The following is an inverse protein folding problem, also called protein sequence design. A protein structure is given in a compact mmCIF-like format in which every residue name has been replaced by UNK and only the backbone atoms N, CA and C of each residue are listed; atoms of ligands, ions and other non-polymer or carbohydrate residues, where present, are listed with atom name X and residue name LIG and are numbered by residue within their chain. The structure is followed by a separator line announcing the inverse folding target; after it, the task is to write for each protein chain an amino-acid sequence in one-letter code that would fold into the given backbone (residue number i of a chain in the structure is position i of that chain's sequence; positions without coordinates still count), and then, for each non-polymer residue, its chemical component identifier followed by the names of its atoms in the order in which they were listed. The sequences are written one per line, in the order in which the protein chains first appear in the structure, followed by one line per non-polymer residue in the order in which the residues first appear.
data_IF_607316758171
#
_entry.id   IF_607316758171
#
_cell.length_a   1.000
_cell.length_b   1.000
_cell.length_c   1.000
_cell.angle_alpha   90.00
_cell.angle_beta   90.00
_cell.angle_gamma   90.00
#
_symmetry.space_group_name_H-M   'P 1'
#
loop_
_entity.id
_entity.type
_entity.pdbx_description
1 polymer ?
#
# COMPACT_ATOMS: atom_id res chain seq x y z
N UNK A 1 -4.32 12.84 5.04
CA UNK A 1 -3.51 11.28 4.45
C UNK A 1 -4.52 10.28 5.07
N UNK A 2 -5.17 10.11 6.27
CA UNK A 2 -6.28 9.23 6.94
C UNK A 2 -7.18 9.21 6.23
N UNK A 3 -7.78 10.41 6.56
CA UNK A 3 -9.07 10.70 5.98
C UNK A 3 -9.16 9.99 3.78
N UNK A 4 -8.35 10.15 3.08
CA UNK A 4 -8.13 9.62 2.08
C UNK A 4 -8.08 8.25 2.03
N UNK A 5 -7.35 7.35 2.99
CA UNK A 5 -7.16 6.29 3.41
C UNK A 5 -8.50 5.38 3.74
N UNK A 6 -8.95 6.22 4.38
CA UNK A 6 -10.60 5.24 4.89
C UNK A 6 -11.81 5.28 3.74
N UNK A 7 -11.29 6.62 2.98
CA UNK A 7 -12.51 6.40 1.43
C UNK A 7 -12.15 5.62 0.84
N UNK A 8 -10.95 4.94 0.41
CA UNK A 8 -10.36 4.29 -0.24
C UNK A 8 -10.62 3.12 0.10
N UNK A 9 -10.47 2.68 1.57
CA UNK A 9 -10.84 1.60 2.09
C UNK A 9 -12.16 1.34 1.96
N UNK A 10 -13.35 2.09 1.82
CA UNK A 10 -14.61 2.37 1.96
C UNK A 10 -14.70 1.92 0.52
N UNK A 11 -14.07 2.60 -0.55
CA UNK A 11 -14.37 2.25 -1.80
C UNK A 11 -14.25 0.48 -2.46
N UNK A 12 -12.91 0.57 -1.99
CA UNK A 12 -12.48 -1.13 -2.08
C UNK A 12 -13.19 -2.00 -1.34
N UNK A 13 -13.70 -1.97 -0.59
CA UNK A 13 -14.83 -2.82 0.11
C UNK A 13 -16.31 -2.68 -0.39
N UNK A 14 -16.57 -1.60 -1.46
CA UNK A 14 -17.55 -1.64 -2.07
C UNK A 14 -18.61 -0.86 -1.13
N UNK A 15 -18.31 -0.33 -0.06
CA UNK A 15 -19.57 0.49 1.14
C UNK A 15 -19.97 1.77 0.38
N UNK A 16 -18.77 2.25 -0.61
CA UNK A 16 -19.63 3.64 -1.81
C UNK A 16 -19.00 3.17 -2.89
N UNK A 17 -19.01 4.53 -3.81
CA UNK A 17 -18.69 4.39 -5.00
C UNK A 17 -18.43 5.38 -6.00
N UNK A 18 -17.57 5.84 -6.70
CA UNK A 18 -17.02 7.06 -7.15
C UNK A 18 -17.88 7.60 -7.76
N UNK A 19 -19.31 7.55 -7.92
CA UNK A 19 -20.17 7.72 -8.49
C UNK A 19 -21.23 7.87 -8.15
N UNK A 20 -21.13 7.92 -6.42
CA UNK A 20 -22.26 8.25 -5.30
C UNK A 20 -22.76 9.51 -5.51
N UNK A 21 -23.75 10.21 -5.26
CA UNK A 21 -23.87 11.72 -4.94
C UNK A 21 -23.97 11.70 -3.20
N UNK A 22 -23.21 12.73 -3.17
CA UNK A 22 -22.61 13.30 -1.54
C UNK A 22 -23.85 14.56 -1.86
N UNK A 23 -24.67 14.60 -0.75
CA UNK A 23 -24.95 15.89 -0.23
C UNK A 23 -23.96 16.84 0.85
N UNK A 24 -24.12 17.96 0.38
CA UNK A 24 -22.82 18.71 0.92
C UNK A 24 -23.53 19.26 2.50
N UNK A 25 -23.46 19.05 3.75
CA UNK A 25 -24.01 19.27 5.05
C UNK A 25 -23.80 20.71 5.28
N UNK A 26 -24.56 21.47 6.30
CA UNK A 26 -23.86 22.77 6.82
C UNK A 26 -22.66 23.01 7.48
N UNK A 27 -22.22 21.98 8.23
CA UNK A 27 -21.01 21.71 8.59
C UNK A 27 -19.84 21.69 7.56
N UNK A 28 -19.90 21.10 6.72
CA UNK A 28 -18.93 20.95 5.34
C UNK A 28 -18.61 22.42 4.98
N UNK A 29 -19.80 22.79 4.37
CA UNK A 29 -20.21 24.06 4.10
C UNK A 29 -19.50 25.23 4.27
N UNK A 30 -19.27 25.14 6.13
CA UNK A 30 -18.54 26.19 6.80
C UNK A 30 -17.17 25.69 6.97
N UNK A 31 -16.54 24.78 6.34
CA UNK A 31 -15.56 24.80 6.78
C UNK A 31 -14.27 26.18 6.52
N UNK A 32 -13.24 26.54 7.60
CA UNK A 32 -11.79 26.71 7.02
C UNK A 32 -10.85 26.28 6.22
N UNK A 33 -10.12 26.84 6.37
CA UNK A 33 -8.79 27.19 5.30
C UNK A 33 -8.56 26.72 3.96
N UNK A 34 -8.01 25.91 3.32
CA UNK A 34 -7.85 25.33 1.83
C UNK A 34 -9.94 24.96 1.34
N UNK A 35 -10.09 25.58 0.09
CA UNK A 35 -11.74 25.01 0.64
C UNK A 35 -11.87 25.32 -1.19
N UNK A 36 -12.80 24.69 -2.07
CA UNK A 36 -13.39 24.63 -3.03
C UNK A 36 -15.05 25.84 -3.11
N UNK A 37 -15.20 26.07 -1.96
CA UNK A 37 -16.56 26.99 -1.51
C UNK A 37 -18.30 25.61 -1.64
N UNK A 38 -17.98 24.96 -1.28
CA UNK A 38 -18.89 23.85 -1.56
C UNK A 38 -20.42 24.61 -0.61
N UNK A 39 -21.42 24.28 -1.25
CA UNK A 39 -22.58 25.20 -0.56
C UNK A 39 -23.65 24.09 0.10
N UNK A 40 -23.97 25.00 1.12
CA UNK A 40 -25.33 23.86 1.79
C UNK A 40 -25.88 23.13 0.80
N UNK A 41 -26.41 21.87 0.85
CA UNK A 41 -27.68 20.90 0.34
C UNK A 41 -26.55 21.12 -2.08
N UNK A 42 -25.59 21.41 -1.95
CA UNK A 42 -25.03 21.20 -2.96
C UNK A 42 -24.69 19.74 -3.27
N UNK A 43 -24.92 18.93 -4.18
CA UNK A 43 -24.63 17.42 -4.58
C UNK A 43 -23.62 17.72 -5.48
N UNK A 44 -22.50 16.75 -4.99
CA UNK A 44 -21.05 16.23 -5.70
C UNK A 44 -20.91 15.03 -5.60
N UNK A 45 -20.64 14.46 -6.85
CA UNK A 45 -19.71 13.16 -6.11
C UNK A 45 -18.78 12.72 -5.60
N UNK A 46 -18.77 11.45 -5.00
CA UNK A 46 -17.46 10.59 -4.66
C UNK A 46 -16.02 11.29 -5.15
N UNK A 47 -15.80 10.69 -6.02
CA UNK A 47 -14.53 11.25 -7.23
C UNK A 47 -14.46 13.12 -7.66
N UNK A 48 -15.34 13.91 -7.53
CA UNK A 48 -15.11 15.48 -7.39
C UNK A 48 -14.65 15.49 -6.19
N UNK A 49 -15.21 15.50 -5.29
CA UNK A 49 -14.72 15.31 -3.56
C UNK A 49 -13.52 14.77 -3.11
N UNK A 50 -13.50 13.75 -3.50
CA UNK A 50 -11.99 13.17 -3.48
C UNK A 50 -10.92 13.34 -3.98
N UNK A 51 -11.63 14.07 -5.80
CA UNK A 51 -10.29 15.00 -6.63
C UNK A 51 -10.10 15.93 -6.25
N UNK A 52 -10.86 17.02 -5.43
CA UNK A 52 -10.35 18.40 -4.66
C UNK A 52 -9.78 18.08 -2.92
N UNK A 53 -10.11 16.99 -2.44
CA UNK A 53 -9.11 16.60 -1.31
C UNK A 53 -8.13 16.32 -1.49
N UNK A 54 -7.43 15.13 -2.65
CA UNK A 54 -6.06 14.90 -2.63
C UNK A 54 -5.65 15.98 -3.69
N UNK A 55 -5.84 16.76 -4.53
CA UNK A 55 -5.11 17.51 -5.00
C UNK A 55 -5.05 18.67 -4.82
N UNK A 56 -6.02 19.66 -4.37
CA UNK A 56 -6.31 20.89 -3.85
C UNK A 56 -6.22 21.23 -2.36
N UNK A 57 -6.10 20.14 -1.58
CA UNK A 57 -6.34 19.59 -0.01
C UNK A 57 -7.64 20.57 0.62
N UNK A 58 -9.04 20.62 -0.45
CA UNK A 58 -10.61 21.11 0.32
C UNK A 58 -10.60 20.57 1.68
N UNK A 59 -10.85 21.72 2.46
CA UNK A 59 -11.50 21.00 3.93
C UNK A 59 -12.76 20.21 3.57
N UNK A 60 -13.47 21.06 3.08
CA UNK A 60 -14.91 21.17 3.02
C UNK A 60 -15.27 20.05 2.24
N UNK A 61 -14.89 19.59 1.17
CA UNK A 61 -14.80 18.30 0.24
C UNK A 61 -14.18 17.28 1.53
N UNK A 62 -13.38 17.35 2.60
CA UNK A 62 -12.55 16.10 2.82
C UNK A 62 -13.81 16.02 4.13
N UNK A 63 -14.46 17.08 4.38
CA UNK A 63 -15.46 16.83 5.18
C UNK A 63 -16.51 16.29 5.15
N UNK A 64 -17.11 16.77 3.85
CA UNK A 64 -18.05 16.34 3.33
C UNK A 64 -17.94 14.55 3.23
N UNK A 65 -16.64 14.11 2.33
CA UNK A 65 -16.71 12.74 2.48
C UNK A 65 -16.44 12.22 4.14
N UNK A 66 -16.09 12.71 4.65
CA UNK A 66 -15.68 12.39 6.55
C UNK A 66 -17.02 11.98 6.27
N UNK A 67 -17.99 12.46 6.44
CA UNK A 67 -19.76 12.79 7.06
C UNK A 67 -20.51 11.51 6.00
N UNK A 68 -19.73 11.48 4.88
CA UNK A 68 -20.81 10.39 4.16
C UNK A 68 -20.05 8.89 4.47
N UNK A 69 -18.65 8.35 4.25
CA UNK A 69 -18.23 7.73 5.11
C UNK A 69 -18.50 6.90 6.30
N UNK A 70 -18.73 8.13 7.66
CA UNK A 70 -19.07 7.84 8.90
C UNK A 70 -20.13 7.78 9.09
N UNK A 71 -20.71 8.48 8.63
CA UNK A 71 -22.07 9.16 9.07
C UNK A 71 -22.33 10.22 9.77
N UNK A 72 -20.97 10.50 10.64
CA UNK A 72 -20.93 12.00 11.02
C UNK A 72 -19.50 12.37 10.92
N UNK A 73 -18.60 13.30 11.26
CA UNK A 73 -17.30 14.03 11.28
C UNK A 73 -16.97 13.35 13.13
N UNK A 74 -17.67 13.00 13.55
CA UNK A 74 -17.11 12.38 15.38
C UNK A 74 -17.49 10.94 15.06
N UNK A 75 -18.00 10.72 13.76
CA UNK A 75 -17.97 8.99 13.75
C UNK A 75 -16.64 8.32 12.93
N UNK A 76 -16.29 9.44 12.17
CA UNK A 76 -15.21 9.21 11.41
C UNK A 76 -13.87 9.49 12.40
N UNK A 77 -13.75 10.37 12.66
CA UNK A 77 -12.37 10.69 13.53
C UNK A 77 -12.24 9.42 14.46
N UNK A 78 -13.31 9.01 15.17
CA UNK A 78 -13.33 7.04 15.80
C UNK A 78 -12.84 6.42 14.60
N UNK A 79 -13.27 6.16 13.55
CA UNK A 79 -12.56 5.41 12.74
C UNK A 79 -11.00 5.86 12.54
N UNK A 80 -10.74 7.12 12.18
CA UNK A 80 -9.36 7.29 11.74
C UNK A 80 -8.65 7.13 13.08
N UNK A 81 -8.62 7.30 14.65
CA UNK A 81 -8.15 6.74 15.82
C UNK A 81 -7.88 5.09 15.91
N UNK A 82 -9.16 4.56 15.58
CA UNK A 82 -8.98 3.05 15.31
C UNK A 82 -8.46 2.43 14.28
N UNK A 83 -8.13 2.80 13.14
CA UNK A 83 -7.37 2.60 12.08
C UNK A 83 -5.64 2.85 12.13
N UNK A 84 -5.27 3.94 12.90
CA UNK A 84 -4.23 4.28 13.50
C UNK A 84 -3.45 3.35 14.15
N UNK A 85 -4.25 2.93 15.48
CA UNK A 85 -3.89 2.14 16.56
C UNK A 85 -3.73 0.97 15.27
N UNK A 86 -4.66 0.17 14.25
CA UNK A 86 -4.23 -1.68 13.55
C UNK A 86 -3.54 -0.87 13.15
N UNK A 87 -2.89 0.26 12.61
CA UNK A 87 -1.21 0.10 12.08
C UNK A 87 0.10 0.14 12.53
N UNK A 88 -0.44 0.43 14.02
CA UNK A 88 0.80 0.78 14.51
C UNK A 88 1.23 1.98 14.99
N UNK A 89 0.47 3.16 14.49
CA UNK A 89 0.65 4.26 14.61
C UNK A 89 0.85 4.85 16.44
N UNK A 90 1.59 4.43 17.08
CA UNK A 90 1.34 5.22 18.35
C UNK A 90 1.73 6.07 18.42
N UNK A 91 2.30 7.31 17.90
CA UNK A 91 2.66 8.79 18.36
C UNK A 91 1.82 8.87 17.48
N UNK A 92 -0.02 9.12 17.13
CA UNK A 92 -0.70 9.89 16.33
C UNK A 92 -2.24 9.91 17.22
N UNK A 93 -2.76 10.68 17.28
CA UNK A 93 -3.87 10.85 17.99
C UNK A 93 -4.86 12.06 16.77
N UNK A 94 -5.72 11.91 16.51
CA UNK A 94 -7.12 12.19 15.55
C UNK A 94 -7.76 13.37 16.55
N UNK A 95 -8.39 14.49 16.10
CA UNK A 95 -9.37 15.13 16.49
C UNK A 95 -10.10 15.95 15.42
N UNK A 96 -10.02 15.57 14.15
CA UNK A 96 -10.37 15.95 13.59
C UNK A 96 -10.33 15.26 11.90
N UNK A 97 -10.96 15.33 10.95
CA UNK A 97 -10.82 14.75 9.65
C UNK A 97 -9.79 15.80 8.78
N UNK A 98 -9.82 17.08 8.71
CA UNK A 98 -8.52 18.73 8.11
C UNK A 98 -7.37 18.28 8.15
N UNK A 99 -6.95 18.09 9.83
CA UNK A 99 -5.81 18.35 10.11
C UNK A 99 -5.69 20.01 10.62
N UNK A 100 -7.08 20.81 10.65
CA UNK A 100 -7.06 22.22 11.00
C UNK A 100 -6.97 21.81 12.53
N UNK A 101 -5.71 22.66 12.96
CA UNK A 101 -5.44 23.16 14.55
C UNK A 101 -6.03 24.20 14.76
N UNK A 102 -6.76 25.13 14.62
CA UNK A 102 -7.28 26.05 15.44
C UNK A 102 -8.27 25.77 16.73
N UNK A 103 -8.81 24.61 17.11
CA UNK A 103 -9.51 24.20 18.02
C UNK A 103 -9.17 22.94 18.29
N UNK A 104 -8.13 22.35 18.26
CA UNK A 104 -7.42 20.87 18.71
C UNK A 104 -6.53 21.21 19.29
N UNK A 105 -5.96 20.59 20.78
CA UNK A 105 -5.02 20.40 21.55
C UNK A 105 -4.29 19.11 21.69
N UNK A 106 -4.54 18.42 21.17
CA UNK A 106 -4.13 16.54 21.47
C UNK A 106 -4.52 15.99 19.76
N UNK A 107 -4.21 16.98 18.65
CA UNK A 107 -4.14 16.42 17.50
C UNK A 107 -2.43 16.55 16.96
N UNK A 108 -1.87 15.80 17.03
CA UNK A 108 -0.60 15.33 16.53
C UNK A 108 -0.25 13.99 16.04
N UNK A 109 0.91 13.72 15.24
CA UNK A 109 1.51 12.71 14.69
C UNK A 109 3.22 12.67 14.53
N UNK A 110 3.88 11.38 14.19
CA UNK A 110 5.01 11.70 14.12
C UNK A 110 5.52 11.00 12.33
N UNK A 111 6.79 11.28 11.61
CA UNK A 111 7.09 11.18 10.81
C UNK A 111 7.24 9.67 10.11
N UNK A 112 6.83 9.10 10.99
CA UNK A 112 7.10 7.50 11.48
C UNK A 112 5.90 6.93 11.00
N UNK A 113 4.73 7.91 11.46
CA UNK A 113 3.51 7.31 11.87
C UNK A 113 2.68 7.80 10.19
N UNK A 114 3.24 8.63 9.83
CA UNK A 114 2.44 9.43 8.59
C UNK A 114 3.49 8.47 7.45
N UNK A 115 4.36 7.98 7.47
CA UNK A 115 5.23 6.75 6.56
C UNK A 115 4.42 5.46 6.61
N UNK A 116 3.92 5.12 7.79
CA UNK A 116 3.16 4.12 7.71
C UNK A 116 1.67 4.23 6.94
N UNK A 117 0.99 5.36 7.56
CA UNK A 117 -0.38 5.51 6.70
C UNK A 117 -0.04 6.00 5.39
N UNK A 118 1.16 6.30 4.80
CA UNK A 118 1.11 7.13 3.54
C UNK A 118 1.47 5.27 2.79
N UNK A 119 2.28 4.40 3.52
CA UNK A 119 2.38 2.93 3.09
C UNK A 119 1.13 2.26 2.65
N UNK A 120 0.46 2.70 3.49
CA UNK A 120 -0.76 1.68 3.40
C UNK A 120 -1.75 2.27 2.63
N UNK A 121 -1.98 3.42 2.24
CA UNK A 121 -2.73 4.22 1.19
C UNK A 121 -2.41 4.08 -0.16
N UNK A 122 -1.07 4.21 -0.52
CA UNK A 122 -0.27 3.34 -1.34
C UNK A 122 -0.23 1.81 -1.99
N UNK A 123 -1.19 0.88 -0.94
CA UNK A 123 -1.95 -0.22 -1.64
C UNK A 123 -2.87 -0.09 -2.43
N UNK A 124 -3.97 1.10 -2.31
CA UNK A 124 -4.73 0.88 -3.12
C UNK A 124 -4.92 2.23 -4.08
N UNK A 125 -4.50 1.19 -5.36
CA UNK A 125 -3.81 1.71 -6.29
C UNK A 125 -4.86 3.17 -7.25
N UNK A 126 -5.74 2.68 -6.51
CA UNK A 126 -6.57 3.99 -7.63
C UNK A 126 -6.61 5.46 -6.72
N UNK A 127 -5.33 5.52 -5.70
CA UNK A 127 -5.18 7.11 -5.10
C UNK A 127 -4.41 7.74 -6.22
N UNK A 128 -3.02 7.35 -7.03
CA UNK A 128 -2.22 7.83 -7.55
C UNK A 128 -3.11 8.22 -8.61
N UNK A 129 -4.45 7.79 -8.95
CA UNK A 129 -4.99 8.54 -10.26
C UNK A 129 -5.42 10.35 -9.89
N UNK A 130 -5.70 10.38 -8.75
CA UNK A 130 -5.71 11.59 -8.11
C UNK A 130 -4.49 12.56 -7.93
N UNK A 131 -3.71 11.46 -6.83
CA UNK A 131 -2.01 12.56 -6.21
C UNK A 131 -1.32 12.89 -7.16
N UNK A 132 -1.18 12.02 -8.26
CA UNK A 132 -0.58 12.65 -9.61
C UNK A 132 -0.86 13.72 -10.41
N UNK A 133 -2.26 14.20 -10.40
CA UNK A 133 -2.88 15.27 -11.18
C UNK A 133 -2.03 16.82 -10.49
N UNK A 134 -1.68 17.32 -11.98
CA UNK A 134 -1.43 18.53 -11.26
C UNK A 134 -1.98 19.53 -11.21
N UNK A 135 -2.69 19.50 -12.53
CA UNK A 135 -4.12 20.63 -12.46
C UNK A 135 -5.66 20.11 -13.34
N UNK A 136 -6.58 20.65 -12.68
CA UNK A 136 -7.46 19.59 -13.10
C UNK A 136 -8.78 20.99 -12.82
N UNK A 137 -9.99 20.45 -13.50
CA UNK A 137 -11.74 21.67 -13.58
C UNK A 137 -12.56 20.53 -12.48
N UNK A 138 -13.59 21.31 -11.58
CA UNK A 138 -14.58 20.93 -11.25
C UNK A 138 -15.79 21.57 -11.52
N UNK A 139 -16.89 21.20 -11.39
CA UNK A 139 -17.82 21.95 -12.16
C UNK A 139 -18.36 22.54 -13.40
N UNK A 140 -17.76 21.74 -14.23
CA UNK A 140 -17.65 21.55 -15.88
C UNK A 140 -16.68 23.28 -16.07
N UNK A 141 -15.18 22.89 -15.25
CA UNK A 141 -14.67 24.50 -15.75
C UNK A 141 -14.73 24.89 -14.56
N UNK A 142 -15.48 25.43 -14.11
CA UNK A 142 -15.87 26.36 -13.25
C UNK A 142 -15.00 26.75 -12.03
N UNK A 143 -14.04 25.75 -11.58
CA UNK A 143 -13.69 25.44 -10.06
C UNK A 143 -11.99 24.57 -10.94
N UNK A 144 -11.20 25.81 -10.60
CA UNK A 144 -9.71 25.49 -10.73
C UNK A 144 -9.19 24.33 -9.35
N UNK A 145 -8.52 23.28 -9.63
CA UNK A 145 -7.89 22.84 -9.03
C UNK A 145 -6.17 22.86 -9.16
N UNK A 146 -5.58 22.82 -8.32
CA UNK A 146 -4.01 23.00 -8.66
C UNK A 146 -3.59 22.35 -7.58
N UNK A 147 -2.55 21.36 -7.99
CA UNK A 147 -1.63 20.51 -6.87
C UNK A 147 -1.31 21.50 -5.73
N UNK A 148 -1.20 21.29 -4.35
CA UNK A 148 -0.52 22.00 -3.79
C UNK A 148 1.17 21.09 -3.42
N UNK A 149 1.30 19.98 -3.96
CA UNK A 149 2.28 19.27 -4.12
C UNK A 149 3.19 19.55 -5.15
N UNK A 150 3.99 20.39 -5.45
CA UNK A 150 4.82 21.10 -6.23
C UNK A 150 5.84 20.33 -7.07
N UNK A 151 5.73 18.70 -6.17
CA UNK A 151 6.73 17.50 -6.57
C UNK A 151 6.23 16.97 -7.79
N UNK A 152 5.23 16.74 -7.93
CA UNK A 152 4.54 16.09 -8.62
C UNK A 152 4.59 16.61 -10.29
N UNK A 153 4.55 18.16 -10.31
CA UNK A 153 5.38 18.79 -11.48
C UNK A 153 6.64 18.79 -11.71
N UNK A 154 7.49 19.10 -10.54
CA UNK A 154 8.89 19.34 -11.03
C UNK A 154 10.07 17.98 -10.40
N UNK A 155 9.59 16.91 -9.46
CA UNK A 155 10.44 15.90 -9.02
C UNK A 155 10.00 14.82 -10.25
N UNK A 156 10.60 13.94 -11.08
CA UNK A 156 11.01 12.91 -11.85
C UNK A 156 10.57 11.72 -11.06
N UNK A 157 9.35 10.78 -11.57
CA UNK A 157 8.59 10.15 -10.89
C UNK A 157 7.84 10.40 -9.89
N UNK A 158 7.40 11.71 -9.60
CA UNK A 158 6.82 11.71 -8.36
C UNK A 158 5.26 11.03 -8.37
N UNK A 159 4.97 10.41 -7.34
CA UNK A 159 3.73 9.74 -7.16
C UNK A 159 2.23 10.03 -6.27
N UNK A 160 3.37 11.61 -5.09
CA UNK A 160 2.14 11.88 -4.43
C UNK A 160 3.00 12.86 -3.59
N UNK A 161 2.57 12.83 -2.24
CA UNK A 161 1.05 11.77 -1.47
C UNK A 161 0.54 13.21 -1.16
N UNK A 162 0.46 14.11 -0.37
CA UNK A 162 -0.13 14.94 0.36
C UNK A 162 1.12 15.97 1.43
N UNK A 163 0.51 17.40 1.20
CA UNK A 163 0.96 18.48 2.06
C UNK A 163 0.12 18.81 2.98
N UNK A 164 0.53 19.77 4.09
CA UNK A 164 -0.45 19.74 5.22
C UNK A 164 0.44 21.48 5.43
N UNK A 165 -0.42 22.52 6.00
CA UNK A 165 0.04 24.01 6.54
C UNK A 165 -0.92 24.26 7.37
N UNK A 166 -0.11 24.68 8.90
CA UNK A 166 -0.75 25.14 9.67
C UNK A 166 0.37 26.03 10.45
N UNK A 167 -0.12 26.96 11.14
CA UNK A 167 0.30 27.45 11.89
C UNK A 167 1.16 27.42 13.41
N UNK A 168 1.18 25.81 13.81
CA UNK A 168 0.98 25.04 14.84
C UNK A 168 2.30 23.77 14.23
N UNK A 169 2.11 23.30 12.97
CA UNK A 169 2.67 22.28 12.45
C UNK A 169 3.78 22.71 11.72
N UNK A 170 3.72 24.23 10.62
CA UNK A 170 4.68 24.40 10.07
C UNK A 170 4.04 23.75 8.52
N UNK A 171 4.72 23.52 7.74
CA UNK A 171 4.86 23.35 6.49
C UNK A 171 5.36 21.67 6.30
N UNK A 172 4.09 20.89 5.63
CA UNK A 172 4.32 19.34 6.34
C UNK A 172 4.38 19.10 4.77
N UNK A 173 4.78 17.50 4.12
CA UNK A 173 4.58 16.90 3.34
C UNK A 173 4.78 15.39 3.29
N UNK A 174 4.29 14.48 2.66
CA UNK A 174 4.41 13.23 3.01
C UNK A 174 4.57 12.92 1.20
N UNK A 175 5.82 13.10 0.84
CA UNK A 175 6.09 12.72 -0.49
C UNK A 175 6.34 11.71 -0.78
N UNK A 176 6.31 11.12 -2.03
CA UNK A 176 6.17 9.54 -2.78
C UNK A 176 6.54 9.64 -4.34
N UNK A 177 7.32 8.52 -4.81
CA UNK A 177 8.26 8.76 -6.02
C UNK A 177 8.40 7.44 -6.61
N UNK A 178 8.22 7.21 -7.30
CA UNK A 178 8.27 5.84 -8.17
C UNK A 178 9.83 5.78 -9.14
N UNK A 179 10.56 4.96 -9.49
CA UNK A 179 11.10 4.60 -10.51
C UNK A 179 11.93 3.22 -10.40
N UNK A 180 11.81 3.03 -11.47
CA UNK A 180 12.00 1.50 -11.48
C UNK A 180 11.53 0.34 -10.97
N UNK A 181 10.44 0.56 -10.61
CA UNK A 181 9.45 -0.54 -9.53
C UNK A 181 9.90 -0.47 -8.43
N UNK A 182 11.11 1.11 -8.16
CA UNK A 182 11.09 0.77 -6.61
C UNK A 182 10.17 1.94 -5.95
N UNK A 183 9.28 2.33 -5.16
CA UNK A 183 8.87 2.88 -4.39
C UNK A 183 9.39 3.87 -3.12
N UNK A 184 9.23 5.02 -2.94
CA UNK A 184 9.85 6.04 -2.03
C UNK A 184 9.03 6.25 -1.40
N UNK A 185 9.19 6.86 0.49
CA UNK A 185 8.33 7.67 1.13
C UNK A 185 9.33 8.53 1.62
N UNK A 186 9.58 9.89 1.56
CA UNK A 186 9.98 10.68 1.98
C UNK A 186 8.84 11.90 3.14
N UNK A 187 9.00 12.01 4.50
CA UNK A 187 7.83 12.79 5.15
C UNK A 187 8.66 13.70 5.92
N UNK A 188 8.23 14.79 5.83
CA UNK A 188 9.13 16.55 6.56
C UNK A 188 7.79 16.73 7.32
N UNK A 189 8.30 17.31 8.45
CA UNK A 189 6.91 17.81 9.18
C UNK A 189 7.67 19.04 9.61
N UNK A 190 7.21 20.05 10.48
CA UNK A 190 7.62 21.54 10.72
C UNK A 190 8.40 22.17 10.05
N UNK A 191 8.64 22.30 8.82
CA UNK A 191 9.77 22.99 7.87
C UNK A 191 8.80 24.31 8.25
N UNK A 192 10.27 25.44 8.73
CA UNK A 192 9.63 27.17 8.40
C UNK A 192 8.57 27.35 7.23
N UNK A 193 9.24 26.95 6.00
CA UNK A 193 8.60 27.36 4.41
C UNK A 193 8.21 26.05 3.42
N UNK A 194 7.65 27.02 2.58
CA UNK A 194 7.14 25.44 1.63
C UNK A 194 8.40 25.08 1.04
N UNK A 195 9.73 25.88 0.87
CA UNK A 195 10.75 25.76 -0.08
C UNK A 195 11.39 24.56 0.54
N UNK A 196 11.63 25.07 1.82
CA UNK A 196 12.35 23.86 2.74
C UNK A 196 12.27 22.78 2.48
N UNK A 197 10.74 22.64 2.75
CA UNK A 197 9.88 20.98 2.95
C UNK A 197 10.18 20.26 1.95
N UNK A 198 10.19 20.90 0.69
CA UNK A 198 10.32 20.55 -0.76
C UNK A 198 11.63 20.41 -0.96
N UNK A 199 12.91 20.85 -0.76
CA UNK A 199 13.99 20.90 -0.94
C UNK A 199 14.54 19.38 0.26
N UNK A 200 14.25 19.54 1.02
CA UNK A 200 14.51 18.21 2.14
C UNK A 200 13.94 16.79 1.77
N UNK A 201 12.50 17.13 1.33
CA UNK A 201 11.91 15.94 0.60
C UNK A 201 12.35 15.40 -0.45
N UNK A 202 12.66 16.09 -1.32
CA UNK A 202 13.65 15.37 -2.56
C UNK A 202 15.02 15.57 -2.59
N UNK A 203 15.38 15.97 -1.43
CA UNK A 203 17.13 15.36 -1.03
C UNK A 203 17.20 13.90 -0.71
N UNK A 204 15.96 13.77 0.46
CA UNK A 204 16.04 12.34 1.09
C UNK A 204 14.92 11.68 0.00
N UNK A 205 14.70 11.62 -1.21
CA UNK A 205 14.02 10.68 -2.21
C UNK A 205 15.71 10.53 -3.01
N UNK A 206 15.80 11.52 -3.43
CA UNK A 206 17.33 11.26 -4.33
C UNK A 206 18.35 10.57 -3.75
N UNK A 207 18.82 10.40 -2.46
CA UNK A 207 19.31 9.95 -1.83
C UNK A 207 18.95 8.32 -1.38
N UNK A 208 17.56 7.90 -1.23
CA UNK A 208 16.92 6.87 -1.68
C UNK A 208 16.87 6.04 -2.62
N UNK A 209 17.06 6.70 -3.78
CA UNK A 209 17.33 6.23 -5.61
C UNK A 209 18.56 6.28 -5.58
N UNK A 210 19.39 6.67 -5.31
CA UNK A 210 21.04 6.74 -5.47
C UNK A 210 21.57 6.07 -4.60
N UNK A 211 20.90 5.05 -3.57
CA UNK A 211 21.48 4.32 -2.84
C UNK A 211 20.91 2.90 -2.30
N UNK A 212 19.56 2.61 -2.60
CA UNK A 212 18.69 1.49 -2.90
C UNK A 212 18.39 1.56 -4.62
N UNK A 213 18.08 0.21 -4.36
CA UNK A 213 17.63 -0.52 -5.54
C UNK A 213 16.31 -1.87 -5.27
N UNK A 214 15.53 -2.03 -6.23
CA UNK A 214 14.50 -2.99 -6.19
C UNK A 214 15.31 -4.26 -7.21
N UNK A 215 15.36 -5.12 -6.60
CA UNK A 215 15.60 -6.25 -7.53
C UNK A 215 14.79 -7.40 -7.52
N UNK A 216 15.00 -7.77 -8.44
CA UNK A 216 14.26 -9.46 -8.73
C UNK A 216 15.30 -10.46 -8.77
N UNK A 217 14.89 -11.32 -7.47
CA UNK A 217 15.94 -12.45 -7.78
C UNK A 217 15.93 -13.48 -8.33
N UNK A 218 16.40 -13.85 -9.34
CA UNK A 218 16.09 -14.72 -9.89
C UNK A 218 16.38 -16.34 -8.88
N UNK A 219 15.82 -16.98 -9.56
CA UNK A 219 15.65 -18.34 -8.45
C UNK A 219 16.45 -19.47 -9.93
N UNK A 220 17.49 -20.57 -9.87
CA UNK A 220 18.02 -21.12 -10.67
C UNK A 220 16.61 -22.53 -10.94
N UNK A 221 15.94 -22.69 -11.74
CA UNK A 221 15.15 -23.33 -11.48
C UNK A 221 15.82 -25.05 -11.95
N UNK A 222 16.64 -25.10 -12.11
CA UNK A 222 17.56 -26.88 -11.92
C UNK A 222 17.06 -26.87 -10.43
N UNK A 223 17.56 -26.15 -9.55
CA UNK A 223 17.43 -26.72 -7.73
C UNK A 223 16.45 -26.81 -7.68
N UNK A 224 15.61 -26.35 -8.37
CA UNK A 224 14.41 -26.58 -7.51
C UNK A 224 13.86 -28.40 -8.18
N UNK A 225 14.23 -29.53 -6.91
CA UNK A 225 14.05 -30.88 -7.62
C UNK A 225 12.76 -31.05 -7.15
N UNK A 226 11.99 -32.05 -7.33
CA UNK A 226 11.05 -32.79 -7.27
C UNK A 226 11.48 -33.62 -5.65
N UNK A 227 9.96 -33.36 -4.96
CA UNK A 227 9.82 -33.80 -3.96
C UNK A 227 9.39 -35.21 -3.84
N UNK A 228 9.23 -36.15 -2.83
CA UNK A 228 9.15 -37.39 -2.56
C UNK A 228 7.59 -37.93 -2.27
N UNK A 229 6.45 -38.14 -2.84
CA UNK A 229 5.24 -38.00 -1.80
C UNK A 229 4.91 -39.58 -1.42
N UNK A 230 4.87 -39.64 -0.40
CA UNK A 230 4.41 -40.68 0.44
C UNK A 230 2.94 -41.40 0.66
N UNK A 231 3.11 -42.51 0.04
CA UNK A 231 1.35 -43.01 -0.06
C UNK A 231 0.82 -42.32 -0.94
N UNK A 232 0.89 -41.64 -1.82
CA UNK A 232 0.23 -40.68 -2.88
C UNK A 232 0.08 -41.51 -4.10
N UNK A 233 -0.79 -40.78 -4.98
CA UNK A 233 -1.10 -41.19 -6.23
C UNK A 233 -0.32 -41.00 -7.81
N UNK A 234 0.95 -39.81 -6.72
CA UNK A 234 1.60 -39.49 -7.58
C UNK A 234 3.07 -39.91 -6.46
N UNK A 235 3.84 -40.12 -7.47
CA UNK A 235 5.04 -40.51 -6.65
C UNK A 235 6.08 -39.34 -6.45
N UNK A 236 6.38 -38.46 -7.16
CA UNK A 236 6.86 -36.77 -7.09
C UNK A 236 6.07 -36.02 -7.21
N UNK A 237 6.64 -34.52 -6.31
CA UNK A 237 5.87 -33.47 -7.10
C UNK A 237 6.92 -32.36 -7.00
N UNK A 238 6.90 -31.74 -8.52
CA UNK A 238 8.00 -30.77 -8.42
C UNK A 238 7.75 -29.37 -8.16
N UNK A 239 7.76 -28.28 -6.86
CA UNK A 239 7.57 -27.62 -5.88
C UNK A 239 7.74 -26.17 -6.64
N UNK A 240 6.58 -25.09 -7.47
CA UNK A 240 6.98 -24.29 -7.84
C UNK A 240 7.16 -22.93 -6.82
N UNK A 241 7.63 -21.95 -7.39
CA UNK A 241 7.67 -20.47 -7.03
C UNK A 241 6.00 -19.79 -7.74
N UNK A 242 5.49 -19.25 -6.54
CA UNK A 242 4.25 -18.67 -6.39
C UNK A 242 4.15 -17.17 -7.04
N UNK A 243 5.13 -16.64 -6.79
CA UNK A 243 5.47 -15.44 -6.87
C UNK A 243 6.80 -14.89 -7.25
N UNK A 244 7.18 -13.93 -8.13
CA UNK A 244 8.32 -13.43 -7.73
C UNK A 244 9.26 -12.58 -6.94
N UNK A 245 10.40 -13.08 -6.74
CA UNK A 245 10.85 -12.52 -5.24
C UNK A 245 11.36 -11.06 -6.09
N UNK A 246 10.90 -10.24 -4.83
CA UNK A 246 11.47 -8.51 -5.41
C UNK A 246 12.27 -8.35 -3.92
N UNK A 247 12.88 -7.86 -3.84
CA UNK A 247 13.77 -7.44 -2.60
C UNK A 247 14.27 -5.26 -2.49
N UNK A 248 14.32 -4.60 -1.54
CA UNK A 248 14.69 -3.60 -1.78
C UNK A 248 16.06 -3.91 -1.14
N UNK A 249 16.95 -3.55 -1.82
CA UNK A 249 18.37 -3.52 -0.83
C UNK A 249 19.14 -1.99 -1.63
N UNK A 250 20.37 -1.96 -0.34
CA UNK A 250 21.47 -0.69 -0.96
C UNK A 250 22.58 -1.54 -1.96
N UNK A 251 22.38 -0.67 -2.94
CA UNK A 251 23.33 -0.92 -4.35
C UNK A 251 24.65 -1.62 -4.34
N UNK A 252 25.48 -1.49 -3.02
CA UNK A 252 26.22 -1.77 -2.00
C UNK A 252 26.57 -3.37 -1.99
N UNK A 253 25.24 -3.53 -1.30
CA UNK A 253 25.09 -4.88 -0.80
C UNK A 253 24.63 -5.95 -2.02
N UNK A 254 24.62 -5.68 -3.05
CA UNK A 254 23.75 -6.26 -4.02
C UNK A 254 24.50 -7.62 -4.65
N UNK A 255 26.21 -7.68 -4.36
CA UNK A 255 26.77 -8.43 -4.53
C UNK A 255 26.94 -9.77 -3.32
N UNK A 256 26.69 -9.54 -2.09
CA UNK A 256 26.19 -10.15 -1.41
C UNK A 256 25.03 -10.75 -0.76
N UNK A 257 24.46 -10.78 -2.00
CA UNK A 257 23.26 -11.47 -2.39
C UNK A 257 23.54 -12.51 -2.99
N UNK A 258 22.63 -13.70 -1.81
CA UNK A 258 22.27 -15.26 -2.03
C UNK A 258 21.36 -15.83 -1.90
N UNK A 259 21.02 -16.77 -2.30
CA UNK A 259 19.62 -17.29 -2.41
C UNK A 259 20.34 -18.73 -2.34
N UNK A 260 19.06 -19.32 -1.72
CA UNK A 260 19.56 -20.94 -1.58
C UNK A 260 18.10 -21.93 -1.46
N UNK A 261 17.74 -22.69 -2.38
CA UNK A 261 16.61 -23.71 -2.39
C UNK A 261 16.83 -24.52 -1.46
N UNK A 262 15.85 -24.89 -0.41
CA UNK A 262 15.40 -25.53 0.99
C UNK A 262 14.18 -26.51 0.65
N UNK A 263 13.84 -27.87 -0.29
CA UNK A 263 13.00 -28.42 0.04
C UNK A 263 12.76 -29.57 0.98
N UNK A 264 11.41 -30.01 1.37
CA UNK A 264 11.47 -31.06 2.01
C UNK A 264 11.54 -32.41 1.57
N UNK A 265 12.44 -33.44 2.04
CA UNK A 265 12.84 -34.69 1.85
C UNK A 265 12.05 -35.45 1.11
N UNK A 266 10.56 -35.55 1.90
CA UNK A 266 9.19 -36.14 1.37
C UNK A 266 8.33 -35.29 2.09
N UNK A 267 7.24 -35.69 2.00
CA UNK A 267 5.92 -35.18 2.24
C UNK A 267 4.56 -36.20 1.68
N UNK A 268 3.91 -36.59 3.41
CA UNK A 268 2.98 -37.69 3.30
C UNK A 268 1.52 -36.70 2.80
N UNK A 269 1.54 -38.13 1.45
CA UNK A 269 -0.23 -38.04 1.05
C UNK A 269 -1.61 -37.80 1.98
N UNK A 270 -2.56 -36.79 2.31
CA UNK A 270 -3.06 -36.36 0.65
C UNK A 270 -2.16 -34.84 0.37
N UNK A 271 -1.57 -34.46 -0.28
CA UNK A 271 -0.78 -33.09 -0.30
C UNK A 271 -2.09 -32.32 -0.98
N UNK A 272 -2.25 -30.88 -0.66
CA UNK A 272 -3.25 -29.82 -0.98
C UNK A 272 -2.42 -28.84 -2.22
N UNK A 273 -3.16 -28.74 -3.02
CA UNK A 273 -2.34 -27.68 -3.86
C UNK A 273 -2.32 -26.25 -3.13
N UNK A 274 -0.95 -25.65 -3.00
CA UNK A 274 -0.53 -24.56 -2.78
C UNK A 274 0.34 -24.97 -1.04
N UNK A 275 0.13 -26.19 -1.02
CA UNK A 275 0.72 -26.79 0.23
C UNK A 275 2.52 -26.30 0.22
N UNK A 276 3.33 -26.22 1.03
CA UNK A 276 4.68 -25.71 0.65
C UNK A 276 5.34 -27.31 1.26
N UNK A 277 5.78 -26.95 0.56
CA UNK A 277 6.85 -28.05 -0.01
C UNK A 277 8.29 -27.76 0.27
N UNK A 278 9.20 -26.73 0.24
CA UNK A 278 9.78 -26.22 0.77
C UNK A 278 10.21 -23.97 0.70
N UNK A 279 11.30 -24.06 0.30
CA UNK A 279 11.03 -22.66 0.58
C UNK A 279 12.59 -22.18 -0.22
N UNK A 280 12.55 -20.94 -1.00
CA UNK A 280 13.79 -20.27 -1.58
C UNK A 280 14.25 -19.30 -0.51
N UNK A 281 15.11 -19.39 0.35
CA UNK A 281 16.05 -18.55 1.47
C UNK A 281 16.82 -17.57 1.01
N UNK A 282 16.81 -16.31 1.28
CA UNK A 282 17.10 -15.46 0.56
C UNK A 282 17.88 -15.00 2.13
N UNK A 283 19.29 -14.67 1.91
CA UNK A 283 20.46 -14.22 2.94
C UNK A 283 21.28 -13.28 2.16
N UNK A 284 21.76 -11.81 3.19
CA UNK A 284 22.69 -11.16 2.79
C UNK A 284 23.82 -11.28 3.89
N UNK A 285 24.62 -11.35 3.13
CA UNK A 285 25.98 -11.47 4.17
C UNK A 285 25.98 -12.97 4.78
N UNK A 286 25.64 -14.08 4.66
CA UNK A 286 24.73 -15.05 5.29
C UNK A 286 23.76 -14.91 6.02
N UNK A 287 23.76 -13.80 6.84
CA UNK A 287 21.85 -13.63 7.08
C UNK A 287 21.18 -13.65 6.61
N UNK A 288 19.85 -14.83 7.08
CA UNK A 288 18.25 -14.97 6.17
C UNK A 288 17.76 -13.38 6.68
N UNK A 289 17.37 -12.84 5.45
CA UNK A 289 16.85 -11.90 5.35
C UNK A 289 15.18 -12.02 4.93
N UNK A 290 14.79 -13.12 4.08
CA UNK A 290 13.34 -13.71 3.96
C UNK A 290 13.37 -14.87 3.53
N UNK A 291 12.28 -15.99 3.83
CA UNK A 291 11.91 -16.80 2.84
C UNK A 291 10.50 -17.09 2.15
N UNK A 292 10.95 -17.48 0.67
CA UNK A 292 9.49 -17.35 -0.20
C UNK A 292 9.24 -19.03 -0.11
N UNK A 293 8.12 -19.28 -0.10
CA UNK A 293 7.34 -20.61 -0.07
C UNK A 293 7.85 -20.99 -1.39
N UNK A 294 8.01 -22.55 -1.37
CA UNK A 294 7.62 -23.42 -3.00
C UNK A 294 6.48 -24.01 -2.55
N UNK A 295 5.50 -24.19 -3.41
CA UNK A 295 4.44 -24.61 -2.89
C UNK A 295 4.28 -25.71 -3.98
N UNK A 296 3.05 -26.93 -4.07
CA UNK A 296 2.57 -27.82 -4.88
C UNK A 296 2.07 -27.30 -5.69
N UNK A 297 1.82 -27.42 -7.07
CA UNK A 297 1.07 -27.29 -8.18
C UNK A 297 -0.32 -27.82 -8.18
N UNK A 298 -0.28 -28.74 -7.41
CA UNK A 298 -1.59 -29.60 -7.71
C UNK A 298 -2.08 -30.41 -6.32
N UNK A 299 -3.20 -31.11 -6.47
CA UNK A 299 -3.28 -31.69 -4.97
C UNK A 299 -3.29 -33.37 -5.82
N UNK A 300 -2.44 -34.71 -4.45
CA UNK A 300 -1.94 -35.14 -4.89
C UNK A 300 -3.15 -35.76 -3.42
N UNK A 301 -4.07 -36.98 -3.60
CA UNK A 301 -4.21 -37.57 -3.33
C UNK A 301 -4.06 -39.23 -2.62
N UNK A 302 -4.09 -39.46 -1.51
CA UNK A 302 -4.01 -40.20 -1.15
C UNK A 302 -4.16 -41.80 -1.91
N UNK A 303 -3.02 -42.90 -1.76
CA UNK A 303 -3.18 -44.05 -2.43
C UNK A 303 -4.81 -44.93 -2.00
N UNK A 304 -5.61 -45.69 -2.72
CA UNK A 304 -6.62 -46.39 -2.23
C UNK A 304 -6.12 -47.90 -2.28
N UNK A 305 -6.49 -48.59 -1.27
CA UNK A 305 -6.43 -49.91 -1.67
C UNK A 305 -6.45 -50.71 -3.22
N UNK A 306 -7.29 -50.31 -4.00
CA UNK A 306 -7.41 -51.00 -5.30
C UNK A 306 -6.21 -49.66 -6.21
N UNK A 307 -6.14 -48.77 -5.72
CA UNK A 307 -4.57 -48.32 -6.62
C UNK A 307 -3.38 -49.22 -6.09
N UNK A 308 -3.17 -49.65 -4.72
CA UNK A 308 -1.91 -50.21 -4.48
C UNK A 308 -2.38 -51.70 -5.42
N UNK A 309 -3.17 -52.23 -5.22
CA UNK A 309 -3.58 -53.79 -5.91
C UNK A 309 -2.99 -53.41 -7.49
N UNK A 310 -4.02 -52.65 -8.41
CA UNK A 310 -3.49 -51.80 -9.53
C UNK A 310 -1.95 -52.05 -9.87
N UNK A 311 -1.10 -51.39 -9.12
CA UNK A 311 0.02 -50.83 -9.03
C UNK A 311 1.01 -52.32 -8.77
N UNK A 312 0.54 -52.75 -7.93
CA UNK A 312 1.07 -54.44 -7.94
C UNK A 312 1.48 -55.17 -8.95
N UNK A 313 0.02 -55.47 -9.82
CA UNK A 313 -0.21 -56.05 -10.57
C UNK A 313 0.29 -55.53 -12.39
N UNK A 314 0.60 -54.02 -11.98
CA UNK A 314 1.87 -53.62 -13.52
C UNK A 314 3.03 -54.09 -12.92
N UNK A 315 3.52 -53.88 -11.91
CA UNK A 315 4.92 -54.05 -11.42
C UNK A 315 5.26 -55.40 -11.78
N UNK A 316 4.24 -56.66 -11.69
CA UNK A 316 4.43 -57.70 -11.46
C UNK A 316 4.24 -58.28 -13.59
N UNK A 317 3.78 -57.71 -14.32
CA UNK A 317 3.51 -57.42 -15.41
C UNK A 317 4.79 -56.70 -16.30
N UNK A 318 5.39 -55.87 -15.91
CA UNK A 318 6.75 -55.39 -16.47
C UNK A 318 7.76 -55.62 -15.59
N UNK A 319 8.68 -56.46 -15.81
CA UNK A 319 9.75 -56.79 -15.33
C UNK A 319 11.43 -55.96 -15.70
#
# INVERSE_FOLDING_TARGET
IMSLLLVAEAIDDGKISLTDEVTVSTEASKMGGSQIWLKENEVMTVDDLLKATAVYSANDACTALSEYVGGSTSAFVRMMNERAKELGMNDTNFENCTGLDDTVTQHYTSCYDIALMSRELLKHKMITNYTTIWMDTLRGGKTQLVNTNKLIRFYNGATGLKTGTTDKAGCCVSATAERDGMSLIAVVLGSDNSKDRFSAARAMLDWGFANYSKVTVSVDCDKITSVRVLGGTEDYITPFLSKEMTVVLKKEDMSKLSNEVVLSEDVSAPVEKGQKLGAVVLSLDGEKQCEIPLTSPIRVEKLSFRDVVLRLFSALNNP
#
